data_IF_163729944827
#
_entry.id   IF_163729944827
#
_cell.length_a   1.000
_cell.length_b   1.000
_cell.length_c   1.000
_cell.angle_alpha   90.00
_cell.angle_beta   90.00
_cell.angle_gamma   90.00
#
_symmetry.space_group_name_H-M   'P 1'
#
loop_
_entity.id
_entity.type
_entity.pdbx_description
1 polymer ?
#
# COMPACT_ATOMS: atom_id res chain seq x y z
N UNK A 1 62.48 -18.44 24.82
CA UNK A 1 62.27 -17.04 24.26
C UNK A 1 61.01 -16.83 25.78
N UNK A 2 60.93 -15.90 26.31
CA UNK A 2 60.44 -15.02 27.38
C UNK A 2 59.17 -14.82 26.97
N UNK A 3 57.75 -15.18 27.51
CA UNK A 3 56.84 -14.34 27.02
C UNK A 3 56.84 -13.10 26.79
N UNK A 4 56.17 -12.12 26.25
CA UNK A 4 55.53 -11.28 26.68
C UNK A 4 53.97 -11.30 27.22
N UNK A 5 53.70 -10.20 28.22
CA UNK A 5 52.71 -10.57 29.32
C UNK A 5 51.80 -8.62 28.96
N UNK A 6 50.59 -8.67 28.04
CA UNK A 6 49.81 -7.61 28.33
C UNK A 6 49.24 -7.59 29.59
N UNK A 7 49.25 -6.30 30.24
CA UNK A 7 48.45 -6.47 31.52
C UNK A 7 47.31 -5.45 30.89
N UNK A 8 47.27 -4.36 30.34
CA UNK A 8 46.13 -3.25 29.74
C UNK A 8 46.52 -3.07 28.67
N UNK A 9 45.49 -2.51 27.69
CA UNK A 9 45.45 -1.58 26.63
C UNK A 9 44.74 -0.58 26.76
N UNK A 10 45.61 0.29 26.73
CA UNK A 10 44.82 2.14 26.25
C UNK A 10 44.30 2.28 25.45
N UNK A 11 42.67 2.80 24.95
CA UNK A 11 42.48 3.10 23.85
C UNK A 11 42.23 4.72 23.88
N UNK A 12 42.56 4.72 22.57
CA UNK A 12 42.95 6.57 21.97
C UNK A 12 42.14 7.16 21.03
N UNK A 13 41.62 7.93 21.11
CA UNK A 13 40.81 8.19 19.54
C UNK A 13 41.50 9.70 19.15
N UNK A 14 40.97 10.03 17.96
CA UNK A 14 41.59 11.34 17.47
C UNK A 14 40.60 11.78 17.85
N UNK A 15 40.63 13.56 18.24
CA UNK A 15 39.81 14.59 18.76
C UNK A 15 40.11 15.52 17.98
N UNK A 16 41.30 16.20 16.80
CA UNK A 16 41.62 16.84 16.56
C UNK A 16 42.68 16.21 15.27
N UNK A 17 42.98 16.58 14.03
CA UNK A 17 43.66 16.14 13.34
C UNK A 17 45.35 15.85 14.05
N UNK A 18 45.48 14.82 14.47
CA UNK A 18 46.98 14.52 14.53
C UNK A 18 46.84 14.40 16.37
N UNK A 19 46.28 14.32 16.61
CA UNK A 19 45.78 14.60 18.42
C UNK A 19 44.58 13.53 18.96
N UNK A 20 45.56 12.83 19.86
CA UNK A 20 44.83 11.40 20.21
C UNK A 20 44.70 11.44 21.75
N UNK A 21 42.99 11.64 22.37
CA UNK A 21 43.07 11.31 23.27
C UNK A 21 42.64 9.82 23.89
N UNK A 22 43.19 9.42 25.37
CA UNK A 22 42.65 8.64 26.02
C UNK A 22 41.08 8.51 26.19
N UNK A 23 40.65 7.07 25.52
CA UNK A 23 39.24 7.66 25.99
C UNK A 23 38.97 5.63 26.80
N UNK A 24 39.58 5.26 27.04
CA UNK A 24 39.20 3.90 27.91
C UNK A 24 40.49 3.02 28.07
N UNK A 25 40.71 1.75 29.05
CA UNK A 25 41.58 1.23 29.26
C UNK A 25 40.85 -0.13 29.61
N UNK A 26 41.63 -1.15 29.17
CA UNK A 26 40.84 -2.60 29.08
C UNK A 26 41.82 -3.55 29.07
N UNK A 27 41.49 -5.03 29.60
CA UNK A 27 42.36 -5.85 29.67
C UNK A 27 42.12 -7.00 28.92
N UNK A 28 40.94 -6.47 27.97
CA UNK A 28 40.60 -7.52 27.06
C UNK A 28 41.05 -7.41 25.35
N UNK A 29 41.25 -8.20 24.39
CA UNK A 29 41.74 -7.91 23.38
C UNK A 29 40.10 -7.85 22.33
N UNK A 30 39.60 -6.89 23.03
CA UNK A 30 37.91 -5.95 22.19
C UNK A 30 37.90 -4.95 23.32
N UNK A 31 37.64 -3.87 22.61
CA UNK A 31 37.11 -2.97 22.87
C UNK A 31 35.78 -2.43 21.73
N UNK A 32 34.36 -1.96 22.47
CA UNK A 32 33.57 -1.40 21.51
C UNK A 32 33.59 0.29 22.10
N UNK A 33 33.54 0.90 21.22
CA UNK A 33 33.35 2.28 21.11
C UNK A 33 32.14 2.60 20.76
N UNK A 34 31.13 3.80 21.44
CA UNK A 34 29.37 3.91 21.32
C UNK A 34 29.15 5.53 21.62
N UNK A 35 28.23 5.63 20.40
CA UNK A 35 27.89 6.71 20.51
C UNK A 35 28.36 7.86 19.70
N UNK A 36 28.63 6.96 18.78
CA UNK A 36 29.64 7.86 17.72
C UNK A 36 28.96 8.40 16.58
N UNK A 37 29.23 9.69 15.94
CA UNK A 37 28.16 10.35 15.01
C UNK A 37 28.78 9.29 13.75
N UNK A 38 27.78 8.78 12.62
CA UNK A 38 27.64 8.08 11.84
C UNK A 38 28.00 9.03 10.62
N UNK A 39 28.82 8.46 9.96
CA UNK A 39 29.74 9.32 8.35
C UNK A 39 30.60 10.02 8.93
N UNK A 40 31.13 9.72 10.00
CA UNK A 40 32.20 10.32 10.51
C UNK A 40 33.61 10.22 10.74
N UNK A 41 34.55 10.04 10.03
CA UNK A 41 35.74 8.87 10.69
C UNK A 41 36.22 9.33 11.50
N UNK A 42 36.49 7.96 12.27
CA UNK A 42 37.11 7.76 13.27
C UNK A 42 38.87 7.22 13.46
N UNK A 43 39.80 7.99 13.94
CA UNK A 43 41.11 7.42 14.05
C UNK A 43 41.37 6.77 15.52
N UNK A 44 42.28 5.58 15.12
CA UNK A 44 42.23 5.03 16.56
C UNK A 44 43.66 4.41 16.65
N UNK A 45 44.14 4.99 18.04
CA UNK A 45 45.60 4.14 18.23
C UNK A 45 45.58 3.31 20.08
N UNK A 46 45.89 2.44 20.16
CA UNK A 46 46.45 1.70 21.48
C UNK A 46 47.63 1.61 21.98
N UNK A 47 47.96 1.58 23.11
CA UNK A 47 48.60 1.65 23.67
C UNK A 47 48.80 0.52 24.75
N UNK A 48 49.83 -0.41 23.94
CA UNK A 48 49.98 -2.11 25.05
C UNK A 48 50.81 -1.43 26.46
N UNK A 49 50.25 -1.85 26.98
CA UNK A 49 51.49 -1.63 28.48
C UNK A 49 51.60 -3.31 29.11
N UNK A 50 52.59 -3.47 29.24
CA UNK A 50 53.27 -5.10 29.73
C UNK A 50 54.31 -5.22 30.33
N UNK A 51 55.08 -6.53 30.52
CA UNK A 51 56.12 -6.55 30.95
C UNK A 51 56.83 -8.25 30.46
N UNK A 52 57.84 -8.19 30.93
CA UNK A 52 58.31 -9.65 30.64
C UNK A 52 59.07 -10.38 32.04
N UNK A 53 58.26 -11.42 32.34
CA UNK A 53 58.40 -12.28 33.51
C UNK A 53 60.02 -12.80 33.92
N UNK A 54 61.09 -11.45 33.73
CA UNK A 54 62.06 -11.93 33.92
C UNK A 54 62.72 -10.03 34.39
N UNK A 55 63.21 -10.46 35.73
CA UNK A 55 64.06 -9.14 36.17
C UNK A 55 65.30 -8.63 35.65
N UNK A 56 64.93 -7.47 35.47
CA UNK A 56 66.26 -6.24 35.10
C UNK A 56 65.78 -5.58 34.05
N UNK A 57 64.37 -5.42 33.18
CA UNK A 57 63.89 -5.19 32.27
C UNK A 57 63.27 -4.30 32.72
N UNK A 58 62.74 -3.13 31.72
CA UNK A 58 62.07 -2.45 32.24
C UNK A 58 60.72 -2.26 32.59
N UNK A 59 59.37 -2.48 33.34
CA UNK A 59 58.58 -2.49 33.96
C UNK A 59 58.36 -1.23 34.18
N UNK A 60 56.83 -0.69 33.38
CA UNK A 60 55.88 -1.22 32.17
C UNK A 60 56.84 -0.99 31.19
N UNK A 61 56.74 -1.87 30.01
CA UNK A 61 57.36 -1.96 28.85
C UNK A 61 55.79 -1.61 28.15
N UNK A 62 56.10 0.30 27.07
CA UNK A 62 54.98 0.34 26.25
C UNK A 62 55.16 -0.04 24.58
N UNK A 63 54.38 -0.31 24.45
CA UNK A 63 54.01 -0.59 22.50
C UNK A 63 52.81 0.45 21.76
N UNK A 64 52.92 1.46 21.09
CA UNK A 64 51.84 1.72 20.61
C UNK A 64 51.63 1.03 18.77
N UNK A 65 50.16 0.77 19.18
CA UNK A 65 49.84 0.32 17.39
C UNK A 65 50.10 1.64 16.26
N UNK A 66 49.76 0.62 14.86
CA UNK A 66 49.69 1.61 13.84
C UNK A 66 48.53 2.74 14.26
N UNK A 67 48.00 3.78 13.51
CA UNK A 67 46.87 4.21 13.41
C UNK A 67 46.12 3.27 12.35
N UNK A 68 44.68 3.84 13.03
CA UNK A 68 43.73 2.68 12.30
C UNK A 68 42.66 3.75 12.06
N UNK A 69 41.73 3.76 11.08
CA UNK A 69 40.87 4.93 10.57
C UNK A 69 39.60 4.15 10.13
N UNK A 70 38.77 4.38 10.44
CA UNK A 70 37.16 3.79 10.11
C UNK A 70 36.07 4.91 10.23
N UNK A 71 34.78 4.42 9.63
CA UNK A 71 33.84 5.50 9.53
C UNK A 71 32.51 4.75 9.88
N UNK A 72 31.90 4.53 10.82
CA UNK A 72 30.51 4.32 11.37
C UNK A 72 29.61 4.42 10.20
N UNK A 73 29.08 3.62 10.17
CA UNK A 73 28.02 3.29 9.30
C UNK A 73 26.55 3.25 9.91
N UNK A 74 25.46 3.64 9.95
CA UNK A 74 24.70 2.90 10.10
C UNK A 74 23.76 1.91 9.39
N UNK A 75 23.27 0.69 10.28
CA UNK A 75 22.53 -0.38 9.82
C UNK A 75 21.26 -0.29 10.24
N UNK A 76 20.60 0.34 11.46
CA UNK A 76 19.68 0.10 11.68
C UNK A 76 18.34 0.99 10.91
N UNK A 77 17.48 0.15 10.15
CA UNK A 77 16.57 0.52 9.55
C UNK A 77 15.50 1.26 10.36
N UNK A 78 14.33 1.91 9.76
CA UNK A 78 13.98 3.29 10.51
C UNK A 78 12.61 1.86 10.83
N UNK A 79 11.81 2.42 11.79
CA UNK A 79 10.57 2.10 12.58
C UNK A 79 9.58 1.61 11.42
N UNK A 80 9.23 0.21 11.78
CA UNK A 80 7.67 0.03 10.48
C UNK A 80 6.74 1.02 10.63
N UNK A 81 5.82 1.15 9.67
CA UNK A 81 4.74 2.48 9.57
C UNK A 81 2.95 2.07 9.89
N UNK A 82 2.37 1.95 10.11
CA UNK A 82 1.40 2.05 10.69
C UNK A 82 0.82 2.73 9.68
N UNK A 83 -0.29 2.09 8.15
CA UNK A 83 -0.73 2.50 6.93
C UNK A 83 -2.34 2.39 7.97
N UNK A 84 -2.91 3.02 6.79
CA UNK A 84 -4.32 3.02 7.16
C UNK A 84 -5.23 3.76 5.68
N UNK A 85 -6.28 2.70 5.07
CA UNK A 85 -6.93 4.06 3.96
C UNK A 85 -8.09 3.50 4.16
N UNK A 86 -8.58 4.96 3.91
CA UNK A 86 -10.14 5.34 2.98
C UNK A 86 -10.35 5.59 2.08
N UNK A 87 -11.23 4.69 1.63
CA UNK A 87 -11.75 4.75 -0.01
C UNK A 87 -12.66 5.82 -0.33
N UNK A 88 -12.27 6.83 -1.21
CA UNK A 88 -13.86 7.80 -1.33
C UNK A 88 -14.74 7.13 -3.03
N UNK A 89 -15.43 6.49 -2.64
CA UNK A 89 -16.28 5.59 -3.89
C UNK A 89 -16.97 6.70 -4.41
N UNK A 90 -16.89 7.84 -4.06
CA UNK A 90 -17.89 9.08 -4.94
C UNK A 90 -16.84 9.81 -5.81
N UNK A 91 -15.29 10.01 -5.39
CA UNK A 91 -14.91 10.52 -5.84
C UNK A 91 -13.82 9.71 -6.85
N UNK A 92 -13.82 8.50 -6.07
CA UNK A 92 -12.62 7.71 -6.48
C UNK A 92 -11.45 7.19 -6.61
N UNK A 93 -11.15 7.80 -5.01
CA UNK A 93 -9.68 8.17 -4.74
C UNK A 93 -9.84 6.69 -3.26
N UNK A 94 -8.28 6.67 -3.21
CA UNK A 94 -8.16 5.79 -2.49
C UNK A 94 -7.21 6.73 -1.36
N UNK A 95 -7.29 7.40 -0.11
CA UNK A 95 -6.85 8.33 1.44
C UNK A 95 -5.82 7.24 2.43
N UNK A 96 -4.60 7.18 1.75
CA UNK A 96 -3.37 6.74 2.51
C UNK A 96 -3.29 7.63 3.62
N UNK A 97 -2.88 6.86 4.40
CA UNK A 97 -2.49 8.04 5.93
C UNK A 97 -1.54 7.33 7.06
N UNK A 98 -0.37 7.29 7.09
CA UNK A 98 0.61 6.50 7.67
C UNK A 98 0.92 6.95 9.15
N UNK A 99 1.29 6.16 9.94
CA UNK A 99 2.23 6.86 11.29
C UNK A 99 3.00 5.87 11.67
N UNK A 100 4.14 6.71 12.60
CA UNK A 100 5.33 5.75 12.77
C UNK A 100 5.18 6.01 14.75
N UNK A 101 5.73 4.84 14.89
CA UNK A 101 5.39 4.26 16.43
C UNK A 101 6.43 5.28 17.62
N UNK A 102 6.19 5.78 18.55
CA UNK A 102 6.65 6.83 19.19
C UNK A 102 7.98 6.83 20.32
N UNK A 103 8.10 5.85 19.95
CA UNK A 103 9.82 5.43 20.49
C UNK A 103 10.63 5.34 19.22
N UNK A 104 10.35 5.54 17.71
CA UNK A 104 11.33 4.99 16.73
C UNK A 104 12.18 6.41 17.17
N UNK A 105 13.73 5.88 16.16
CA UNK A 105 14.52 6.71 15.79
C UNK A 105 13.83 8.09 14.44
N UNK A 106 13.99 8.49 14.94
CA UNK A 106 13.90 10.56 14.20
C UNK A 106 14.55 10.35 13.01
N UNK A 107 15.28 9.49 11.93
CA UNK A 107 15.90 9.46 10.98
C UNK A 107 15.21 9.07 9.57
N UNK A 108 14.19 8.94 9.42
CA UNK A 108 13.70 9.22 8.26
C UNK A 108 13.94 9.85 7.22
N UNK A 109 13.77 10.05 5.99
CA UNK A 109 14.13 11.05 4.79
C UNK A 109 13.09 11.21 4.20
N UNK A 110 12.38 9.75 3.60
CA UNK A 110 11.76 10.10 2.46
C UNK A 110 10.65 8.70 2.79
N UNK A 111 9.57 8.60 2.20
CA UNK A 111 8.88 7.68 2.49
C UNK A 111 8.31 7.26 0.70
N UNK A 112 8.44 6.41 0.48
CA UNK A 112 7.92 5.57 -0.95
C UNK A 112 6.50 5.11 -0.23
N UNK A 113 5.61 5.58 -1.66
CA UNK A 113 4.41 4.85 -1.68
C UNK A 113 4.41 3.49 -2.71
N UNK A 114 4.16 2.15 -1.98
CA UNK A 114 3.92 0.99 -3.04
C UNK A 114 2.72 0.87 -3.36
N UNK A 115 2.60 0.51 -4.24
CA UNK A 115 1.04 -0.47 -4.36
C UNK A 115 1.16 -1.08 -6.00
N UNK A 116 0.13 -2.35 -6.08
CA UNK A 116 -0.54 -3.21 -7.00
C UNK A 116 -1.74 -3.51 -7.41
N UNK A 117 -2.45 -3.30 -8.12
CA UNK A 117 -3.72 -3.60 -7.97
C UNK A 117 -4.24 -5.26 -8.11
N UNK A 118 -3.01 -5.92 -8.02
CA UNK A 118 -3.46 -7.36 -7.80
C UNK A 118 -3.23 -7.80 -6.56
N UNK A 119 -4.33 -8.46 -6.06
CA UNK A 119 -3.79 -9.40 -4.55
C UNK A 119 -2.49 -10.28 -4.82
N UNK A 120 -1.75 -9.98 -4.09
CA UNK A 120 -0.36 -10.23 -3.61
C UNK A 120 0.67 -10.49 -5.07
N UNK A 121 0.73 -9.56 -5.78
CA UNK A 121 1.00 -9.18 -6.95
C UNK A 121 2.35 -8.33 -6.11
N UNK A 122 3.13 -7.96 -7.52
CA UNK A 122 4.00 -7.42 -6.97
C UNK A 122 4.40 -5.71 -6.34
N UNK A 123 4.70 -5.36 -6.03
CA UNK A 123 4.07 -3.95 -5.29
C UNK A 123 5.73 -2.80 -6.26
N UNK A 124 4.62 -1.74 -6.87
CA UNK A 124 5.63 -1.14 -7.53
C UNK A 124 5.66 0.21 -6.44
N UNK A 125 6.65 1.21 -6.80
CA UNK A 125 6.86 2.19 -6.40
C UNK A 125 6.33 3.46 -6.77
N UNK A 126 4.85 4.22 -6.57
CA UNK A 126 3.97 5.07 -7.31
C UNK A 126 4.13 6.31 -6.53
N UNK A 127 4.98 7.30 -5.56
CA UNK A 127 5.42 8.47 -5.67
C UNK A 127 6.24 8.14 -3.86
N UNK A 128 7.02 9.08 -4.29
CA UNK A 128 7.56 9.24 -3.03
C UNK A 128 7.37 10.95 -2.04
N UNK A 129 7.58 11.04 -1.36
CA UNK A 129 7.34 11.86 -0.24
C UNK A 129 8.62 12.07 1.07
N UNK A 130 8.77 13.44 0.85
CA UNK A 130 10.25 13.50 1.61
C UNK A 130 9.21 13.75 3.47
N UNK A 131 10.14 13.13 4.22
CA UNK A 131 9.59 13.66 5.37
C UNK A 131 9.10 15.11 6.07
N UNK A 132 8.28 15.14 7.03
CA UNK A 132 7.54 14.67 7.60
C UNK A 132 6.14 14.34 6.88
N UNK A 133 5.95 14.17 5.80
CA UNK A 133 4.92 13.99 4.56
C UNK A 133 4.35 12.95 5.43
N UNK A 134 2.80 12.61 5.84
CA UNK A 134 2.24 11.48 6.45
C UNK A 134 0.99 10.83 5.91
N UNK A 135 0.62 11.44 4.81
CA UNK A 135 -0.57 11.19 4.02
C UNK A 135 -0.37 11.12 2.43
N UNK A 136 -1.34 10.45 1.49
CA UNK A 136 -1.00 10.40 0.07
C UNK A 136 -2.45 10.08 -0.40
N UNK A 137 -3.42 10.99 -1.55
CA UNK A 137 -3.90 10.21 -1.91
C UNK A 137 -3.89 9.88 -3.53
N UNK A 138 -4.22 8.53 -4.07
CA UNK A 138 -4.31 7.76 -4.98
C UNK A 138 -5.56 8.07 -5.87
N UNK A 139 -5.14 8.95 -6.91
CA UNK A 139 -6.94 9.04 -7.57
C UNK A 139 -6.54 10.08 -8.34
N UNK A 140 -7.84 10.27 -9.80
CA UNK A 140 -9.13 9.22 -9.46
C UNK A 140 -8.66 7.89 -10.43
N UNK A 141 -9.35 6.79 -9.76
CA UNK A 141 -8.72 6.00 -10.08
C UNK A 141 -10.14 4.94 -10.85
N UNK A 142 -10.39 5.68 -12.08
CA UNK A 142 -11.69 5.27 -12.69
C UNK A 142 -11.61 3.76 -13.10
N UNK A 143 -10.36 2.87 -13.85
CA UNK A 143 -10.61 1.61 -14.09
C UNK A 143 -10.97 0.64 -13.16
N UNK A 144 -9.50 0.84 -11.62
CA UNK A 144 -9.96 -0.16 -10.02
C UNK A 144 -9.27 1.01 -9.34
N UNK A 145 -10.03 0.47 -7.96
CA UNK A 145 -9.91 1.01 -6.91
C UNK A 145 -9.12 0.28 -5.82
N UNK A 146 -9.42 -1.25 -6.65
CA UNK A 146 -9.03 -2.17 -5.98
C UNK A 146 -7.60 -2.48 -5.97
N UNK A 147 -6.82 -2.79 -4.64
CA UNK A 147 -5.00 -2.72 -4.88
C UNK A 147 -4.83 -2.58 -3.47
N UNK A 148 -3.50 -3.47 -3.03
CA UNK A 148 -2.79 -3.34 -2.18
C UNK A 148 -1.54 -2.51 -2.21
N UNK A 149 -1.73 -1.59 -0.83
CA UNK A 149 -0.66 -0.55 -0.85
C UNK A 149 0.26 -1.18 0.51
N UNK A 150 2.13 -0.20 0.77
CA UNK A 150 2.93 -0.74 1.55
C UNK A 150 3.20 0.75 1.92
N UNK A 151 3.86 1.04 2.86
CA UNK A 151 4.53 2.21 2.66
C UNK A 151 6.57 1.60 3.06
N UNK A 152 7.04 2.17 2.69
CA UNK A 152 8.69 1.96 2.75
C UNK A 152 9.19 3.15 2.93
N UNK A 153 9.82 3.03 4.35
CA UNK A 153 10.73 4.18 5.02
C UNK A 153 11.51 4.32 5.06
N UNK A 154 12.32 5.43 4.62
CA UNK A 154 13.81 4.84 4.31
C UNK A 154 14.80 6.00 4.79
N UNK A 155 15.92 6.33 5.80
CA UNK A 155 16.94 7.07 6.52
C UNK A 155 17.83 7.51 5.32
N UNK A 156 18.59 7.82 6.49
CA UNK A 156 19.82 8.83 5.31
C UNK A 156 20.74 8.36 4.96
N UNK A 157 20.99 7.25 5.61
CA UNK A 157 21.67 5.99 5.22
C UNK A 157 21.44 5.02 4.10
N UNK A 158 20.14 5.13 4.00
CA UNK A 158 19.17 4.22 2.93
C UNK A 158 18.67 2.73 3.20
N UNK A 159 19.13 2.81 4.74
CA UNK A 159 18.34 1.75 5.26
C UNK A 159 16.72 1.58 5.01
N UNK A 160 16.23 0.42 5.14
CA UNK A 160 14.66 0.49 4.35
C UNK A 160 13.65 -0.27 5.58
N UNK A 161 12.90 0.03 5.80
CA UNK A 161 11.81 -0.58 6.65
C UNK A 161 10.26 -0.98 5.31
N UNK A 162 9.80 -1.77 5.63
CA UNK A 162 8.13 -1.69 4.78
C UNK A 162 7.58 -2.30 5.31
N UNK A 163 6.25 -1.07 5.52
CA UNK A 163 5.11 -1.66 6.18
C UNK A 163 4.28 -2.54 6.08
N UNK A 164 3.24 -2.83 6.80
CA UNK A 164 2.33 -4.15 6.43
C UNK A 164 2.36 -4.14 5.58
N UNK A 165 1.47 -4.68 4.78
CA UNK A 165 0.10 -4.55 3.32
C UNK A 165 -0.97 -4.66 3.85
N UNK A 166 -1.27 -3.61 3.54
CA UNK A 166 -3.26 -3.13 3.61
C UNK A 166 -3.74 -3.19 2.46
N UNK A 167 -4.92 -3.80 1.84
CA UNK A 167 -5.76 -4.02 0.73
C UNK A 167 -6.80 -3.11 0.83
N UNK A 168 -7.35 -2.61 -0.48
CA UNK A 168 -8.85 -2.43 -0.46
C UNK A 168 -9.74 -2.90 -1.37
N UNK A 169 -10.90 -2.46 -1.54
CA UNK A 169 -11.40 -3.37 -3.00
C UNK A 169 -12.61 -2.63 -3.85
N UNK A 170 -12.82 -2.64 -4.88
CA UNK A 170 -13.51 -1.73 -5.59
C UNK A 170 -14.50 -1.48 -4.83
N UNK A 171 -15.74 -0.06 -5.12
CA UNK A 171 -16.97 0.14 -4.96
C UNK A 171 -17.81 -0.11 -5.79
N UNK A 172 -17.99 -1.71 -5.69
CA UNK A 172 -18.88 -1.95 -7.04
C UNK A 172 -20.21 -1.71 -6.63
N UNK A 173 -20.77 -1.12 -7.60
CA UNK A 173 -22.06 -0.58 -7.32
C UNK A 173 -23.01 -1.02 -8.65
N UNK A 174 -24.56 -1.93 -8.33
CA UNK A 174 -24.77 -2.04 -9.33
C UNK A 174 -26.29 -2.26 -9.10
N UNK A 175 -27.28 -1.83 -9.45
CA UNK A 175 -28.96 -1.38 -8.62
C UNK A 175 -29.83 -1.02 -10.01
N UNK A 176 -31.03 -1.86 -10.05
CA UNK A 176 -32.21 -1.40 -10.84
C UNK A 176 -33.06 -0.92 -10.71
N UNK A 177 -34.08 -0.33 -11.16
CA UNK A 177 -34.87 0.43 -10.70
C UNK A 177 -36.25 -0.86 -10.97
N UNK A 178 -37.34 -0.42 -10.32
CA UNK A 178 -38.42 -1.53 -10.29
C UNK A 178 -39.31 -0.78 -11.53
N UNK A 179 -39.42 0.27 -11.70
CA UNK A 179 -40.49 0.80 -12.89
C UNK A 179 -39.51 1.45 -14.38
N UNK A 180 -39.90 1.78 -15.39
CA UNK A 180 -39.80 2.60 -16.39
C UNK A 180 -41.30 2.74 -17.49
N UNK A 181 -40.82 3.94 -18.38
CA UNK A 181 -42.17 4.39 -18.66
C UNK A 181 -41.68 4.75 -19.83
N UNK A 182 -41.36 3.00 -20.95
CA UNK A 182 -41.45 4.00 -22.84
C UNK A 182 -42.15 4.46 -23.39
N UNK A 183 -42.22 5.79 -24.01
CA UNK A 183 -42.97 6.47 -24.19
C UNK A 183 -42.16 7.54 -25.28
N UNK A 184 -41.54 7.43 -25.77
CA UNK A 184 -40.39 8.04 -26.76
C UNK A 184 -40.25 9.96 -26.02
N UNK A 185 -40.16 10.05 -24.79
CA UNK A 185 -40.31 11.43 -24.43
C UNK A 185 -38.86 11.74 -24.13
N UNK A 186 -37.69 10.70 -23.82
CA UNK A 186 -36.48 10.43 -23.57
C UNK A 186 -36.29 10.55 -21.83
N UNK A 187 -37.82 10.75 -21.08
CA UNK A 187 -37.53 9.89 -19.50
C UNK A 187 -37.62 8.52 -19.46
N UNK A 188 -37.00 7.93 -18.66
CA UNK A 188 -37.31 6.68 -18.70
C UNK A 188 -37.49 5.67 -19.58
N UNK A 189 -37.27 6.25 -21.17
CA UNK A 189 -37.77 5.30 -22.14
C UNK A 189 -36.95 3.84 -22.07
N UNK A 190 -35.99 3.37 -21.86
CA UNK A 190 -35.41 2.37 -21.75
C UNK A 190 -35.23 1.70 -20.02
N UNK A 191 -35.39 0.69 -19.48
CA UNK A 191 -35.11 -0.16 -18.22
C UNK A 191 -33.76 -0.27 -18.40
N UNK A 192 -32.41 0.34 -17.63
CA UNK A 192 -31.43 0.56 -17.61
C UNK A 192 -31.05 1.09 -15.65
N UNK A 193 -29.79 0.15 -15.70
CA UNK A 193 -29.56 0.44 -14.15
C UNK A 193 -29.50 1.90 -14.08
N UNK A 194 -29.42 2.35 -12.12
CA UNK A 194 -29.17 3.06 -12.04
C UNK A 194 -27.47 3.67 -12.56
N UNK A 195 -26.97 4.46 -12.66
CA UNK A 195 -25.24 4.89 -12.23
C UNK A 195 -24.78 3.57 -11.65
N UNK A 196 -23.79 2.56 -12.44
CA UNK A 196 -23.11 1.16 -11.72
C UNK A 196 -21.52 1.87 -12.30
N UNK A 197 -20.82 1.37 -11.18
CA UNK A 197 -18.77 1.38 -11.45
C UNK A 197 -18.60 -0.08 -10.70
N UNK A 198 -17.70 -0.57 -11.89
CA UNK A 198 -17.00 -1.84 -11.49
C UNK A 198 -17.56 -2.81 -11.87
N UNK A 199 -18.54 -3.12 -12.73
CA UNK A 199 -18.73 -3.84 -13.11
C UNK A 199 -18.37 -4.86 -14.39
N UNK A 200 -17.82 -5.80 -14.93
CA UNK A 200 -17.29 -6.37 -15.79
C UNK A 200 -18.90 -6.75 -17.21
N UNK A 201 -19.49 -7.25 -16.16
CA UNK A 201 -20.68 -7.94 -17.51
C UNK A 201 -21.78 -8.64 -16.99
N UNK A 202 -22.58 -8.79 -17.27
CA UNK A 202 -24.19 -8.81 -16.13
C UNK A 202 -24.94 -10.21 -17.62
N UNK A 203 -25.58 -11.19 -16.87
CA UNK A 203 -26.62 -11.73 -17.88
C UNK A 203 -27.92 -11.73 -17.06
N UNK A 204 -28.58 -11.04 -17.77
CA UNK A 204 -29.99 -10.94 -17.61
C UNK A 204 -31.01 -11.01 -18.36
N UNK A 205 -32.24 -12.09 -17.37
CA UNK A 205 -32.99 -12.55 -18.00
C UNK A 205 -34.63 -11.99 -17.93
N UNK A 206 -35.40 -11.49 -18.60
CA UNK A 206 -36.86 -10.48 -18.06
C UNK A 206 -37.55 -11.55 -18.60
N UNK A 207 -38.78 -12.08 -17.67
CA UNK A 207 -40.14 -12.36 -18.19
C UNK A 207 -41.01 -11.75 -17.72
N UNK A 208 -42.09 -12.14 -18.94
CA UNK A 208 -44.02 -11.94 -18.04
C UNK A 208 -44.30 -12.91 -17.06
N UNK A 209 -45.69 -12.46 -16.69
CA UNK A 209 -45.95 -13.14 -15.51
C UNK A 209 -46.76 -14.87 -15.94
N UNK A 210 -46.12 -15.09 -17.22
CA UNK A 210 -46.27 -16.08 -17.18
C UNK A 210 -45.05 -17.09 -17.45
N UNK A 211 -44.27 -16.51 -17.34
CA UNK A 211 -42.86 -17.32 -17.23
C UNK A 211 -41.94 -16.78 -18.78
N UNK A 212 -42.93 -16.60 -19.73
CA UNK A 212 -42.09 -16.28 -20.92
C UNK A 212 -41.07 -15.33 -20.76
N UNK A 213 -40.00 -16.29 -21.52
CA UNK A 213 -38.85 -14.88 -21.30
C UNK A 213 -38.97 -13.75 -22.27
N UNK A 214 -39.01 -12.58 -22.02
CA UNK A 214 -39.46 -11.34 -23.12
C UNK A 214 -37.96 -11.03 -23.51
N UNK A 215 -36.64 -10.81 -23.02
CA UNK A 215 -35.21 -9.91 -22.91
C UNK A 215 -34.54 -10.67 -22.18
N UNK A 216 -33.40 -10.89 -23.06
CA UNK A 216 -32.17 -11.08 -22.48
C UNK A 216 -30.70 -10.26 -23.26
N UNK A 217 -29.78 -10.06 -21.65
CA UNK A 217 -28.54 -9.34 -22.67
C UNK A 217 -27.03 -9.62 -21.49
N UNK A 218 -26.53 -9.48 -22.15
CA UNK A 218 -25.24 -9.45 -21.32
C UNK A 218 -24.37 -8.15 -20.83
N UNK A 219 -24.89 -7.07 -21.86
CA UNK A 219 -24.38 -5.38 -21.62
C UNK A 219 -25.14 -4.71 -20.38
N UNK A 220 -24.23 -4.37 -19.69
CA UNK A 220 -24.35 -3.91 -18.14
C UNK A 220 -25.52 -3.32 -18.65
N UNK A 221 -25.66 -2.11 -19.09
CA UNK A 221 -26.26 -1.03 -19.70
C UNK A 221 -27.95 -1.71 -19.49
N UNK A 222 -28.39 -2.66 -19.95
CA UNK A 222 -29.42 -3.21 -20.50
C UNK A 222 -30.18 -2.74 -21.49
N UNK A 223 -30.50 -1.54 -21.64
CA UNK A 223 -31.29 -0.74 -22.74
C UNK A 223 -32.96 -1.31 -23.22
N UNK A 224 -33.17 -2.27 -22.56
CA UNK A 224 -34.27 -2.67 -22.78
C UNK A 224 -35.69 -1.68 -22.20
N UNK A 225 -36.43 -1.65 -24.40
CA UNK A 225 -37.37 -0.46 -24.53
C UNK A 225 -39.10 -0.90 -24.37
N UNK A 226 -38.36 -2.41 -23.35
CA UNK A 226 -40.45 -2.60 -23.28
C UNK A 226 -40.75 -3.15 -24.86
N UNK A 227 -39.68 -3.92 -25.68
CA UNK A 227 -40.43 -4.54 -26.55
C UNK A 227 -40.08 -5.87 -26.22
N UNK A 228 -40.43 -7.36 -26.15
CA UNK A 228 -39.83 -8.64 -26.93
C UNK A 228 -39.38 -8.60 -28.06
N UNK A 229 -38.12 -9.10 -27.31
CA UNK A 229 -37.07 -9.39 -27.92
C UNK A 229 -37.21 -9.99 -29.35
N UNK A 230 -37.69 -11.06 -29.15
CA UNK A 230 -38.10 -12.53 -30.23
C UNK A 230 -38.86 -11.80 -31.69
N UNK A 231 -40.13 -11.41 -30.77
CA UNK A 231 -41.61 -10.81 -31.82
C UNK A 231 -41.24 -9.11 -32.79
N UNK A 232 -40.36 -8.73 -31.69
CA UNK A 232 -40.25 -6.94 -32.04
C UNK A 232 -41.94 -6.02 -31.49
N UNK A 233 -42.66 -6.64 -31.29
CA UNK A 233 -44.07 -6.36 -30.62
C UNK A 233 -43.91 -5.71 -29.14
N UNK A 234 -44.43 -4.53 -29.30
CA UNK A 234 -44.65 -4.08 -27.84
C UNK A 234 -45.12 -4.64 -26.66
N UNK A 235 -44.35 -4.95 -25.25
CA UNK A 235 -44.67 -5.72 -24.24
C UNK A 235 -45.90 -4.75 -23.67
N UNK A 236 -46.93 -5.29 -23.17
CA UNK A 236 -48.13 -4.63 -22.63
C UNK A 236 -47.66 -4.20 -21.34
N UNK A 237 -48.55 -3.12 -20.90
CA UNK A 237 -48.51 -2.85 -19.29
C UNK A 237 -49.07 -3.57 -18.27
N UNK A 238 -47.79 -3.56 -17.50
CA UNK A 238 -47.91 -4.64 -16.75
C UNK A 238 -46.35 -5.00 -15.24
N UNK A 239 -46.41 -6.16 -14.78
CA UNK A 239 -45.32 -6.79 -14.17
C UNK A 239 -44.68 -7.53 -14.74
N UNK A 240 -43.45 -7.44 -14.90
CA UNK A 240 -42.18 -8.68 -15.44
C UNK A 240 -41.30 -8.36 -14.53
N UNK A 241 -40.51 -9.37 -14.80
CA UNK A 241 -39.80 -10.46 -13.47
C UNK A 241 -38.19 -10.38 -13.87
N UNK A 242 -37.39 -10.51 -13.18
CA UNK A 242 -35.93 -10.83 -13.81
C UNK A 242 -35.28 -10.94 -12.91
N UNK A 243 -34.43 -12.20 -13.58
CA UNK A 243 -32.92 -12.35 -12.89
C UNK A 243 -31.77 -12.40 -13.79
N UNK A 244 -31.07 -11.57 -12.53
CA UNK A 244 -29.71 -11.31 -13.00
C UNK A 244 -28.63 -11.56 -12.35
N UNK A 245 -27.13 -12.02 -12.95
CA UNK A 245 -26.08 -12.43 -12.26
C UNK A 245 -25.10 -11.29 -12.78
N UNK A 246 -24.60 -10.07 -11.62
CA UNK A 246 -23.54 -9.00 -11.85
C UNK A 246 -22.27 -9.34 -11.79
N UNK A 247 -21.41 -9.53 -12.60
CA UNK A 247 -20.16 -10.30 -12.81
C UNK A 247 -18.84 -8.75 -12.44
N UNK A 248 -19.26 -8.48 -11.07
CA UNK A 248 -18.34 -7.46 -10.48
C UNK A 248 -17.10 -7.78 -10.63
N UNK A 249 -15.92 -6.47 -10.79
CA UNK A 249 -14.50 -6.52 -10.67
C UNK A 249 -14.37 -6.16 -9.10
N UNK A 250 -13.21 -7.08 -8.65
CA UNK A 250 -13.38 -7.44 -7.12
C UNK A 250 -11.42 -7.37 -7.25
N UNK A 251 -10.69 -6.73 -5.85
CA UNK A 251 -9.43 -7.62 -5.83
C UNK A 251 -9.04 -8.81 -6.44
N UNK A 252 -10.18 -9.61 -5.28
CA UNK A 252 -9.83 -11.29 -5.48
C UNK A 252 -10.42 -11.69 -7.27
N UNK A 253 -10.40 -10.64 -8.17
CA UNK A 253 -10.83 -11.19 -9.67
C UNK A 253 -12.19 -10.42 -9.53
N UNK A 254 -13.27 -11.44 -10.76
CA UNK A 254 -14.51 -11.27 -10.79
C UNK A 254 -15.28 -11.76 -10.02
N UNK A 255 -16.22 -11.53 -9.69
CA UNK A 255 -17.07 -12.38 -8.40
C UNK A 255 -18.48 -11.76 -9.07
N UNK A 256 -19.72 -12.80 -9.47
CA UNK A 256 -20.84 -12.78 -9.82
C UNK A 256 -21.47 -12.72 -8.70
N UNK A 257 -22.73 -11.75 -8.59
CA UNK A 257 -23.68 -11.41 -7.57
C UNK A 257 -24.78 -11.52 -8.49
N UNK A 258 -25.98 -12.24 -7.40
CA UNK A 258 -27.12 -12.47 -8.24
C UNK A 258 -28.04 -11.49 -8.01
N UNK A 259 -29.11 -10.97 -8.43
CA UNK A 259 -30.53 -10.13 -8.20
C UNK A 259 -31.39 -10.56 -9.13
N UNK A 260 -32.28 -10.63 -8.20
CA UNK A 260 -33.95 -10.60 -8.69
C UNK A 260 -34.42 -9.88 -8.16
N UNK A 261 -35.73 -9.39 -9.11
CA UNK A 261 -37.16 -8.59 -8.67
C UNK A 261 -38.24 -8.54 -10.01
N UNK A 262 -38.43 -7.54 -9.25
CA UNK A 262 -39.74 -6.98 -10.93
C UNK A 262 -39.48 -5.92 -11.24
N UNK A 263 -40.16 -5.42 -12.21
CA UNK A 263 -40.15 -4.92 -12.95
C UNK A 263 -41.61 -4.06 -13.55
N UNK A 264 -41.76 -3.01 -13.19
CA UNK A 264 -43.21 -1.98 -14.03
C UNK A 264 -43.40 -1.83 -15.17
N UNK A 265 -44.16 -2.04 -16.20
CA UNK A 265 -43.73 -1.12 -17.40
C UNK A 265 -45.24 -0.81 -17.35
N UNK A 266 -44.95 0.68 -17.53
CA UNK A 266 -46.17 1.78 -18.35
C UNK A 266 -46.28 2.57 -19.28
N UNK A 267 -47.17 2.74 -20.07
CA UNK A 267 -46.97 3.25 -21.07
C UNK A 267 -48.16 3.95 -21.37
N UNK A 268 -47.71 5.54 -21.51
CA UNK A 268 -48.66 6.76 -21.56
C UNK A 268 -49.74 6.45 -22.69
N UNK A 269 -50.93 6.27 -21.92
CA UNK A 269 -52.25 6.06 -22.71
C UNK A 269 -52.41 7.37 -23.59
N UNK A 270 -52.21 7.16 -24.99
CA UNK A 270 -52.16 8.12 -25.90
C UNK A 270 -53.81 8.59 -25.56
N UNK A 271 -54.09 10.23 -25.64
CA UNK A 271 -55.13 10.53 -25.59
C UNK A 271 -55.87 10.13 -26.55
N UNK A 272 -57.39 9.48 -26.15
CA UNK A 272 -58.25 9.12 -26.70
C UNK A 272 -58.81 10.44 -28.26
N UNK A 273 -58.61 10.56 -29.19
CA UNK A 273 -59.18 11.60 -30.53
C UNK A 273 -60.22 11.61 -29.61
N UNK A 274 -61.10 12.74 -29.02
CA UNK A 274 -62.65 13.01 -29.23
C UNK A 274 -62.95 12.70 -30.38
#
# INVERSE_FOLDING_TARGET
MVPWINDTFDIYRETTTGVFALIDSTTEQMYVDTGLANGVEQCYRIESRGHYSIGGVVDPILNWSQETCTTPVDSIPPCEQDISIDSDCTELINNLVWTQADECPDDIVEYQILYTPIYGGDLTVIATHDFPWDEFEHGPLETTMAGCYAIAAVDSFQNVTLSDTVCVDNCSNYTLPNVFTPGGDTYNDNFTPFPYAFVESIDIKIYNRWGLKIFETTDPDILWDGTNQDTKLDCSDGVYYYVCTVNEIRLAGVVPRNLHGFIQLLRKSSPSPN
#
